data_IF_207539641885
#
_entry.id   IF_207539641885
#
_cell.length_a   1.000
_cell.length_b   1.000
_cell.length_c   1.000
_cell.angle_alpha   90.00
_cell.angle_beta   90.00
_cell.angle_gamma   90.00
#
_symmetry.space_group_name_H-M   'P 1'
#
loop_
_entity.id
_entity.type
_entity.pdbx_description
1 polymer ?
#
# COMPACT_ATOMS: atom_id res chain seq x y z
N UNK A 1 21.82 10.54 -43.90
CA UNK A 1 21.68 11.50 -42.45
C UNK A 1 20.17 11.40 -42.63
N UNK A 2 19.43 11.05 -41.90
CA UNK A 2 17.87 11.46 -42.02
C UNK A 2 17.56 12.41 -41.61
N UNK A 3 17.00 13.28 -41.52
CA UNK A 3 15.96 14.30 -41.03
C UNK A 3 15.48 13.93 -40.13
N UNK A 4 15.37 13.95 -38.77
CA UNK A 4 14.69 13.89 -37.74
C UNK A 4 13.91 15.49 -38.07
N UNK A 5 12.52 15.08 -38.63
CA UNK A 5 11.10 15.74 -38.77
C UNK A 5 11.09 16.90 -37.06
N UNK A 6 11.57 17.59 -36.80
CA UNK A 6 11.42 18.69 -35.85
C UNK A 6 9.41 18.46 -35.12
N UNK A 7 8.88 17.59 -34.37
CA UNK A 7 7.37 17.36 -34.50
C UNK A 7 6.77 18.95 -33.79
N UNK A 8 5.90 19.75 -34.01
CA UNK A 8 5.50 21.03 -33.92
C UNK A 8 4.67 20.94 -32.38
N UNK A 9 5.25 21.99 -31.70
CA UNK A 9 4.68 22.24 -30.21
C UNK A 9 3.33 21.82 -30.34
N UNK A 10 2.89 22.52 -31.13
CA UNK A 10 1.06 21.74 -31.35
C UNK A 10 0.71 20.15 -31.63
N UNK A 11 1.71 19.84 -32.41
CA UNK A 11 1.51 18.41 -32.43
C UNK A 11 1.65 17.75 -31.32
N UNK A 12 2.70 18.10 -30.55
CA UNK A 12 3.39 17.14 -29.19
C UNK A 12 1.82 17.46 -27.80
N UNK A 13 1.07 18.86 -27.87
CA UNK A 13 0.48 18.79 -27.12
C UNK A 13 -0.50 18.31 -27.34
N UNK A 14 -1.11 17.49 -29.21
CA UNK A 14 -2.19 16.95 -29.29
C UNK A 14 -1.87 15.11 -28.73
N UNK A 15 -0.42 15.08 -28.16
CA UNK A 15 -0.04 13.83 -28.19
C UNK A 15 -0.90 12.56 -27.20
N UNK A 16 -1.37 11.78 -27.53
CA UNK A 16 -1.67 10.80 -26.13
C UNK A 16 -1.06 10.77 -24.97
N UNK A 17 0.72 10.86 -25.21
CA UNK A 17 1.14 11.22 -24.36
C UNK A 17 1.24 12.35 -23.27
N UNK A 18 0.94 13.70 -23.87
CA UNK A 18 1.20 14.49 -23.09
C UNK A 18 -0.76 14.60 -22.54
N UNK A 19 -1.77 14.20 -22.85
CA UNK A 19 -2.89 13.66 -22.12
C UNK A 19 -2.83 12.57 -20.55
N UNK A 20 -2.03 12.03 -21.03
CA UNK A 20 -1.72 10.78 -19.82
C UNK A 20 -1.01 11.31 -18.67
N UNK A 21 0.39 12.38 -19.03
CA UNK A 21 0.60 13.62 -18.01
C UNK A 21 -0.42 14.56 -17.50
N UNK A 22 -1.51 15.14 -18.14
CA UNK A 22 -2.08 16.23 -17.45
C UNK A 22 -3.18 15.10 -16.90
N UNK A 23 -3.43 13.83 -17.28
CA UNK A 23 -4.00 13.24 -16.38
C UNK A 23 -3.65 12.55 -14.77
N UNK A 24 -2.03 12.16 -14.94
CA UNK A 24 -1.53 11.82 -13.77
C UNK A 24 -1.34 13.70 -12.91
N UNK A 25 -1.46 14.66 -13.73
CA UNK A 25 -1.18 15.87 -12.84
C UNK A 25 -2.00 15.93 -12.06
N UNK A 26 -3.65 16.05 -12.97
CA UNK A 26 -4.86 16.52 -12.60
C UNK A 26 -5.15 15.61 -11.40
N UNK A 27 -4.65 13.96 -11.18
CA UNK A 27 -4.64 12.78 -10.54
C UNK A 27 -4.30 13.29 -9.08
N UNK A 28 -3.00 13.42 -9.44
CA UNK A 28 -2.06 14.02 -8.04
C UNK A 28 -2.81 15.09 -7.41
N UNK A 29 -3.37 16.01 -7.96
CA UNK A 29 -3.54 17.50 -7.57
C UNK A 29 -5.36 16.92 -6.62
N UNK A 30 -5.84 16.22 -7.45
CA UNK A 30 -7.40 16.15 -7.42
C UNK A 30 -7.06 14.64 -5.39
N UNK A 31 -6.04 14.01 -5.77
CA UNK A 31 -5.99 13.07 -4.29
C UNK A 31 -5.41 14.03 -3.24
N UNK A 32 -4.72 14.95 -3.19
CA UNK A 32 -3.94 15.57 -2.58
C UNK A 32 -5.06 17.05 -2.08
N UNK A 33 -5.83 17.34 -2.75
CA UNK A 33 -6.91 18.15 -2.72
C UNK A 33 -8.49 17.66 -1.52
N UNK A 34 -8.64 15.98 -1.91
CA UNK A 34 -9.25 15.46 -1.14
C UNK A 34 -8.78 15.17 -0.05
N UNK A 35 -8.19 14.77 0.37
CA UNK A 35 -6.76 14.52 1.64
C UNK A 35 -7.13 15.57 2.48
N UNK A 36 -6.44 16.92 1.89
CA UNK A 36 -6.61 18.30 2.45
C UNK A 36 -8.22 19.18 3.23
N UNK A 37 -9.50 18.52 2.37
CA UNK A 37 -10.80 18.38 2.29
C UNK A 37 -10.50 17.55 4.24
N UNK A 38 -10.69 16.72 3.76
CA UNK A 38 -10.68 15.44 4.96
C UNK A 38 -10.13 15.57 6.06
N UNK A 39 -8.86 16.01 5.96
CA UNK A 39 -8.10 15.97 7.20
C UNK A 39 -8.19 17.73 7.94
N UNK A 40 -8.53 18.32 7.05
CA UNK A 40 -9.25 19.89 7.69
C UNK A 40 -10.91 20.18 8.13
N UNK A 41 -11.53 19.24 7.56
CA UNK A 41 -13.07 19.05 8.71
C UNK A 41 -12.98 18.85 10.05
N UNK A 42 -12.33 19.09 10.66
CA UNK A 42 -11.83 18.85 12.08
C UNK A 42 -10.47 20.01 12.19
N UNK A 43 -10.88 20.70 13.76
CA UNK A 43 -9.48 21.29 14.38
C UNK A 43 -8.58 20.22 14.59
N UNK A 44 -8.99 19.61 15.08
CA UNK A 44 -8.36 17.98 16.00
C UNK A 44 -8.02 17.57 14.53
N UNK A 45 -6.63 16.49 14.94
CA UNK A 45 -6.16 15.29 13.88
C UNK A 45 -7.64 14.89 14.08
N UNK A 46 -7.71 15.00 12.37
CA UNK A 46 -9.15 13.89 11.77
C UNK A 46 -9.71 12.69 12.23
N UNK A 47 -10.87 12.60 12.43
CA UNK A 47 -10.86 11.16 12.57
C UNK A 47 -11.68 10.46 13.55
N UNK A 48 -11.05 11.02 14.75
CA UNK A 48 -11.55 10.76 16.03
C UNK A 48 -10.07 10.17 16.57
N UNK A 49 -8.96 10.35 15.57
CA UNK A 49 -7.62 9.40 15.72
C UNK A 49 -7.04 10.07 16.94
N UNK A 50 -6.89 9.08 17.97
CA UNK A 50 -6.41 9.41 19.77
C UNK A 50 -5.08 8.90 19.15
N UNK A 51 -4.47 7.55 18.52
CA UNK A 51 -3.57 7.02 18.25
C UNK A 51 -2.01 8.44 17.56
N UNK A 52 -2.89 8.71 16.70
CA UNK A 52 -1.47 9.84 15.57
C UNK A 52 -1.35 11.51 17.10
N UNK A 53 -2.08 11.64 17.98
CA UNK A 53 -1.15 12.56 19.09
C UNK A 53 -0.09 11.29 19.86
N UNK A 54 -0.39 10.00 19.75
CA UNK A 54 0.86 9.28 20.41
C UNK A 54 1.80 9.45 19.58
N UNK A 55 1.76 9.30 18.29
CA UNK A 55 2.97 8.99 17.25
C UNK A 55 3.49 10.47 17.18
N UNK A 56 3.19 10.97 16.89
CA UNK A 56 3.86 12.24 16.87
C UNK A 56 4.40 13.08 18.21
N UNK A 57 3.51 12.85 19.34
CA UNK A 57 4.62 13.53 20.47
C UNK A 57 5.73 12.69 20.63
N UNK A 58 5.25 11.10 20.40
CA UNK A 58 6.17 9.62 20.52
C UNK A 58 7.44 10.39 19.79
N UNK A 59 7.29 10.68 18.23
CA UNK A 59 8.13 11.36 17.28
C UNK A 59 9.46 12.39 17.79
N UNK A 60 8.62 13.37 18.82
CA UNK A 60 8.88 14.67 19.52
C UNK A 60 9.76 14.15 20.23
N UNK A 61 9.75 13.43 21.17
CA UNK A 61 10.47 12.69 21.94
C UNK A 61 11.68 11.93 21.62
N UNK A 62 11.47 11.08 20.93
CA UNK A 62 12.81 10.24 20.11
C UNK A 62 13.32 11.12 19.72
N UNK A 63 12.81 12.13 18.75
CA UNK A 63 14.01 13.34 18.40
C UNK A 63 14.96 14.24 19.60
N UNK A 64 14.50 14.62 20.46
CA UNK A 64 14.82 15.55 21.52
C UNK A 64 16.13 14.60 22.33
N UNK A 65 15.49 13.04 22.35
CA UNK A 65 16.26 12.29 23.16
C UNK A 65 17.89 11.81 21.94
N UNK A 66 17.66 12.05 20.90
CA UNK A 66 18.49 11.55 19.70
C UNK A 66 19.03 12.85 19.64
N UNK A 67 19.10 13.94 19.48
CA UNK A 67 19.59 15.08 19.51
C UNK A 67 20.42 15.37 20.45
N UNK A 68 20.07 15.16 22.07
CA UNK A 68 20.86 15.42 23.13
C UNK A 68 21.85 14.11 23.34
N UNK A 69 21.80 13.06 22.48
CA UNK A 69 22.83 11.95 22.82
C UNK A 69 22.35 11.29 23.96
N UNK A 70 21.37 11.06 24.65
CA UNK A 70 20.31 9.85 24.99
C UNK A 70 20.41 8.74 24.84
N UNK A 71 19.85 8.79 23.13
CA UNK A 71 19.82 7.60 22.58
C UNK A 71 18.72 7.25 22.78
N UNK A 72 18.11 6.23 22.83
CA UNK A 72 16.32 5.62 22.62
C UNK A 72 15.83 6.28 24.05
N UNK A 73 14.88 6.51 24.13
CA UNK A 73 13.76 7.42 25.01
C UNK A 73 13.46 6.03 25.53
N UNK A 74 13.08 6.38 27.20
CA UNK A 74 12.66 5.32 27.55
C UNK A 74 10.89 5.10 27.55
N UNK A 75 10.27 4.19 27.23
CA UNK A 75 8.96 4.20 27.18
C UNK A 75 8.04 3.90 29.15
N UNK A 76 7.65 4.64 29.92
CA UNK A 76 7.20 4.69 31.29
C UNK A 76 5.53 5.05 31.11
N UNK A 77 4.62 5.09 29.96
CA UNK A 77 3.78 4.87 30.29
C UNK A 77 2.59 3.90 30.58
N UNK A 78 2.87 2.70 30.35
CA UNK A 78 2.21 1.28 30.44
C UNK A 78 2.69 0.52 31.36
N UNK A 79 3.66 0.79 32.66
CA UNK A 79 4.08 0.15 33.71
C UNK A 79 3.81 -1.45 33.55
N UNK A 80 2.09 -1.70 33.86
CA UNK A 80 2.07 -2.54 33.89
C UNK A 80 1.15 -3.85 32.81
N UNK A 81 1.68 -3.40 31.51
CA UNK A 81 0.82 -3.75 30.56
C UNK A 81 2.63 -4.89 29.68
N UNK A 82 2.45 -5.52 28.54
CA UNK A 82 3.23 -5.61 27.82
C UNK A 82 4.42 -4.64 27.16
N UNK A 83 3.94 -3.35 27.46
CA UNK A 83 4.34 -2.40 26.81
C UNK A 83 5.57 -1.40 28.25
N UNK A 84 5.42 -1.83 28.80
CA UNK A 84 6.18 -1.77 30.10
C UNK A 84 7.51 -1.32 29.56
N UNK A 85 8.88 -0.04 30.57
CA UNK A 85 9.82 0.19 30.46
C UNK A 85 10.83 -1.00 29.68
N UNK A 86 10.40 -2.21 30.32
CA UNK A 86 11.98 -2.94 30.12
C UNK A 86 11.35 -4.01 28.91
N UNK A 87 10.09 -4.18 28.32
CA UNK A 87 9.56 -4.71 27.01
C UNK A 87 8.88 -4.15 26.26
N UNK A 88 8.77 -2.69 26.04
CA UNK A 88 8.56 -1.87 25.55
C UNK A 88 9.28 -1.87 24.07
N UNK A 89 8.56 -1.99 22.92
CA UNK A 89 9.30 -1.81 21.53
C UNK A 89 8.57 -1.44 20.75
N UNK A 90 9.13 0.10 20.15
CA UNK A 90 8.66 1.20 18.67
C UNK A 90 8.20 -0.11 17.90
N UNK A 91 7.30 -1.11 17.38
CA UNK A 91 7.33 -1.42 16.53
C UNK A 91 6.90 -0.52 15.32
N UNK A 92 7.05 0.73 15.44
CA UNK A 92 6.79 2.16 14.27
C UNK A 92 8.21 2.76 14.32
N UNK A 93 9.17 2.37 14.76
CA UNK A 93 10.76 2.94 14.86
C UNK A 93 10.12 4.23 13.35
N UNK A 94 10.38 3.33 12.53
CA UNK A 94 10.83 3.87 10.90
C UNK A 94 9.46 5.12 10.89
N UNK A 95 8.17 4.98 11.19
CA UNK A 95 7.28 6.03 10.96
C UNK A 95 7.15 7.08 12.19
N UNK A 96 8.06 6.73 13.17
CA UNK A 96 8.50 8.01 14.11
C UNK A 96 9.49 8.75 13.46
N UNK A 97 10.61 8.37 13.17
CA UNK A 97 11.69 8.88 12.15
C UNK A 97 11.40 9.80 10.91
N UNK A 98 10.30 9.12 10.40
CA UNK A 98 9.42 9.83 8.99
C UNK A 98 8.66 10.65 9.60
N UNK A 99 8.33 10.93 10.83
CA UNK A 99 7.26 12.30 11.37
C UNK A 99 8.14 13.43 12.01
N UNK A 100 9.28 12.95 12.13
CA UNK A 100 10.31 14.28 12.91
C UNK A 100 10.54 15.69 11.99
N UNK A 101 10.72 15.49 10.26
CA UNK A 101 10.79 16.58 9.40
C UNK A 101 9.84 17.52 9.67
N UNK A 102 8.54 16.97 9.93
CA UNK A 102 7.25 17.37 9.78
C UNK A 102 7.20 18.67 11.65
N UNK A 103 8.22 17.63 12.49
CA UNK A 103 8.17 18.27 13.89
C UNK A 103 8.65 19.98 13.67
N UNK A 104 10.15 19.91 12.20
CA UNK A 104 10.94 20.98 12.42
C UNK A 104 9.78 22.27 11.96
N UNK A 105 9.05 22.22 11.12
CA UNK A 105 8.38 23.07 10.54
C UNK A 105 7.20 23.56 11.64
N UNK A 106 6.60 22.90 12.21
CA UNK A 106 4.76 22.80 12.32
C UNK A 106 4.96 22.31 14.09
N UNK A 107 4.34 22.74 14.52
CA UNK A 107 3.91 22.75 16.27
C UNK A 107 3.24 20.95 16.04
N UNK A 108 2.92 20.05 16.87
CA UNK A 108 3.01 18.78 16.86
C UNK A 108 1.29 18.16 16.07
N UNK A 109 0.28 19.01 16.56
CA UNK A 109 -0.88 19.21 15.91
C UNK A 109 -1.18 19.18 14.65
N UNK A 110 -0.99 20.35 14.35
CA UNK A 110 -0.19 20.92 12.62
C UNK A 110 0.98 20.08 11.96
N UNK A 111 2.21 19.57 12.65
CA UNK A 111 3.15 18.32 12.10
C UNK A 111 2.10 17.26 11.78
N UNK A 112 1.46 16.55 12.69
CA UNK A 112 0.82 15.34 12.33
C UNK A 112 -0.49 14.88 11.12
N UNK A 113 -1.25 16.02 11.08
CA UNK A 113 -1.85 16.54 9.82
C UNK A 113 -1.22 17.04 8.76
N UNK A 114 -0.48 17.62 8.56
CA UNK A 114 0.33 17.47 7.48
C UNK A 114 1.40 16.33 7.23
N UNK A 115 1.94 15.75 7.92
CA UNK A 115 2.56 14.35 7.65
C UNK A 115 1.13 13.07 7.25
N UNK A 116 0.18 13.50 7.42
CA UNK A 116 -0.98 12.48 7.28
C UNK A 116 -1.52 12.77 6.51
N UNK A 117 -1.82 14.00 5.89
CA UNK A 117 -1.93 14.53 3.78
C UNK A 117 -1.18 14.14 3.50
N UNK A 118 0.25 14.06 3.71
CA UNK A 118 1.45 14.17 2.54
C UNK A 118 1.54 12.15 2.83
N UNK A 119 1.71 11.52 3.45
CA UNK A 119 1.67 10.23 3.73
C UNK A 119 0.51 9.60 2.58
N UNK A 120 -0.82 9.71 3.46
CA UNK A 120 -2.09 9.22 2.50
C UNK A 120 -2.30 9.59 0.78
N UNK A 121 -1.79 10.83 0.65
CA UNK A 121 -1.56 11.09 -0.92
C UNK A 121 -0.64 10.68 -1.77
N UNK A 122 0.72 10.76 -0.68
CA UNK A 122 1.15 9.58 -1.47
C UNK A 122 0.82 8.04 -1.71
N UNK A 123 0.47 7.63 -0.82
CA UNK A 123 -0.38 6.31 -0.74
C UNK A 123 -0.81 6.29 -2.00
N UNK A 124 -2.04 7.00 -2.39
CA UNK A 124 -3.19 6.83 -2.99
C UNK A 124 -2.55 7.10 -4.42
N UNK A 125 -1.60 7.89 -4.77
CA UNK A 125 -1.05 8.16 -5.43
C UNK A 125 -0.36 7.67 -6.50
N UNK A 126 0.63 6.26 -5.23
CA UNK A 126 1.53 5.39 -6.39
C UNK A 126 0.48 4.43 -6.31
N UNK A 127 -0.30 3.98 -6.49
CA UNK A 127 -1.17 3.67 -6.86
C UNK A 127 -2.08 3.86 -8.19
N UNK A 128 -2.44 4.84 -8.12
CA UNK A 128 -2.90 5.36 -9.77
C UNK A 128 -1.55 5.79 -10.16
N UNK A 129 -0.27 5.96 -9.91
CA UNK A 129 0.82 5.64 -10.73
C UNK A 129 1.24 4.99 -11.62
N UNK A 130 0.67 3.49 -10.53
CA UNK A 130 0.92 2.50 -11.19
C UNK A 130 -0.09 1.99 -12.56
N UNK A 131 -0.92 2.19 -12.13
CA UNK A 131 -2.31 2.40 -13.32
C UNK A 131 -1.07 3.52 -14.69
N UNK A 132 -0.54 4.10 -14.52
CA UNK A 132 -0.15 5.76 -15.22
C UNK A 132 0.98 5.09 -16.06
N UNK A 133 2.45 4.19 -14.99
CA UNK A 133 3.16 3.49 -15.25
C UNK A 133 3.29 2.43 -16.28
N UNK A 134 2.21 1.56 -16.57
CA UNK A 134 1.98 0.30 -16.85
C UNK A 134 0.59 0.37 -17.98
N UNK A 135 1.15 1.86 -18.41
CA UNK A 135 -0.10 2.28 -19.83
C UNK A 135 -1.76 1.52 -19.69
N UNK A 136 -1.96 1.15 -18.17
CA UNK A 136 -3.29 1.19 -17.86
C UNK A 136 -4.81 2.49 -19.01
N UNK A 137 -5.46 1.83 -19.86
CA UNK A 137 -6.28 2.62 -20.40
C UNK A 137 -7.27 3.69 -19.40
N UNK A 138 -8.10 4.43 -20.38
CA UNK A 138 -9.18 5.23 -19.17
C UNK A 138 -8.93 5.67 -17.58
N UNK A 139 -7.61 6.47 -17.11
CA UNK A 139 -7.26 6.80 -16.26
C UNK A 139 -7.90 7.46 -15.74
N UNK A 140 -9.17 8.34 -16.21
CA UNK A 140 -10.39 9.48 -15.45
C UNK A 140 -10.98 8.01 -14.59
N UNK A 141 -11.39 7.10 -15.22
CA UNK A 141 -12.58 6.16 -14.91
C UNK A 141 -11.70 5.53 -13.31
N UNK A 142 -10.47 5.41 -13.28
CA UNK A 142 -9.77 4.48 -12.26
C UNK A 142 -9.23 5.12 -11.03
N UNK A 143 -9.22 6.99 -11.96
CA UNK A 143 -8.99 7.94 -10.83
C UNK A 143 -10.65 8.31 -10.10
N UNK A 144 -11.55 7.91 -10.89
CA UNK A 144 -12.82 8.04 -9.55
C UNK A 144 -13.40 6.98 -9.44
N UNK A 145 -12.89 5.94 -9.42
CA UNK A 145 -12.53 4.56 -9.11
C UNK A 145 -12.06 4.41 -7.73
N UNK A 146 -10.74 4.80 -7.64
CA UNK A 146 -10.15 5.28 -6.50
C UNK A 146 -10.38 6.23 -5.45
N UNK A 147 -10.92 7.28 -6.19
CA UNK A 147 -11.09 8.49 -5.30
C UNK A 147 -13.01 8.37 -4.24
N UNK A 148 -13.15 7.31 -4.55
CA UNK A 148 -14.82 6.85 -4.11
C UNK A 148 -14.49 5.29 -3.93
N UNK A 149 -13.61 4.76 -3.69
CA UNK A 149 -13.23 3.53 -3.50
C UNK A 149 -13.90 3.00 -2.47
N UNK A 150 -14.21 3.36 -1.12
CA UNK A 150 -14.19 2.85 0.12
C UNK A 150 -14.20 4.28 1.30
N UNK A 151 -15.42 4.66 1.82
CA UNK A 151 -15.35 5.30 3.25
C UNK A 151 -14.63 5.04 4.42
N UNK A 152 -14.18 3.86 4.86
CA UNK A 152 -13.28 3.51 5.80
C UNK A 152 -12.06 3.18 5.28
N UNK A 153 -11.79 2.95 4.10
CA UNK A 153 -10.36 3.59 2.95
C UNK A 153 -9.57 4.67 3.20
N UNK A 154 -10.40 5.69 3.27
CA UNK A 154 -10.03 7.58 3.40
C UNK A 154 -10.11 7.78 4.83
N UNK A 155 -10.99 7.18 5.51
CA UNK A 155 -11.26 7.48 6.75
C UNK A 155 -9.55 6.84 7.75
N UNK A 156 -9.17 5.81 7.17
CA UNK A 156 -7.82 5.23 8.10
C UNK A 156 -6.80 6.03 7.36
N UNK A 157 -6.70 6.09 6.28
CA UNK A 157 -5.70 7.14 5.50
C UNK A 157 -5.91 8.24 5.78
N UNK A 158 -6.37 8.83 6.20
CA UNK A 158 -6.21 10.41 7.01
C UNK A 158 -5.93 10.19 8.44
N UNK A 159 -5.88 8.76 8.91
CA UNK A 159 -5.63 8.96 10.43
C UNK A 159 -3.71 9.05 10.38
N UNK A 160 -3.46 9.39 11.51
CA UNK A 160 -1.94 10.18 11.29
C UNK A 160 -1.31 8.70 11.94
N UNK A 161 -1.04 8.05 11.39
CA UNK A 161 -0.89 6.00 11.62
C UNK A 161 0.09 5.90 10.40
N UNK A 162 0.54 4.59 10.49
CA UNK A 162 1.57 4.17 9.65
C UNK A 162 0.90 3.33 8.49
N UNK A 163 -0.80 2.96 8.19
CA UNK A 163 -0.95 2.34 7.21
C UNK A 163 -0.70 3.13 5.62
N UNK A 164 -0.95 4.24 5.71
CA UNK A 164 -0.35 4.84 4.20
C UNK A 164 0.87 4.23 3.34
N UNK A 165 1.94 4.21 4.70
CA UNK A 165 3.15 3.54 4.37
C UNK A 165 3.27 2.23 4.14
N UNK A 166 2.31 1.83 4.67
CA UNK A 166 2.04 0.24 3.61
C UNK A 166 2.11 0.03 2.60
N UNK A 167 1.21 0.67 1.76
CA UNK A 167 0.69 1.04 0.36
C UNK A 167 1.74 1.13 0.17
N UNK A 168 2.51 2.72 0.04
CA UNK A 168 3.69 3.05 -0.99
C UNK A 168 4.61 1.91 -0.79
N UNK A 169 5.21 1.13 0.62
CA UNK A 169 6.12 0.37 0.51
C UNK A 169 5.75 -1.10 -0.19
N UNK A 170 4.28 -1.25 -0.34
CA UNK A 170 3.90 -2.26 -1.05
C UNK A 170 4.03 -1.93 -2.63
N UNK A 171 3.17 -0.54 -2.86
CA UNK A 171 3.07 -0.27 -4.56
C UNK A 171 4.32 -0.49 -4.88
N UNK A 172 5.47 0.20 -4.26
CA UNK A 172 7.16 0.42 -4.37
C UNK A 172 7.46 -1.20 -4.93
N UNK A 173 7.24 -2.22 -3.94
CA UNK A 173 7.39 -3.80 -3.86
C UNK A 173 6.98 -4.66 -4.67
N UNK A 174 5.44 -4.20 -5.41
CA UNK A 174 4.85 -4.52 -6.65
C UNK A 174 5.76 -3.95 -7.82
N UNK A 175 6.38 -2.84 -7.92
CA UNK A 175 6.48 -2.50 -9.06
C UNK A 175 7.64 -3.00 -8.84
N UNK A 176 8.81 -3.31 -8.09
CA UNK A 176 10.43 -3.76 -7.76
C UNK A 176 10.14 -5.10 -8.66
N UNK A 177 9.00 -5.88 -8.32
CA UNK A 177 8.56 -7.59 -8.35
C UNK A 177 8.24 -7.19 -10.06
N UNK A 178 7.28 -7.07 -10.21
CA UNK A 178 7.05 -6.89 -11.70
C UNK A 178 8.44 -6.51 -13.24
N UNK A 179 9.02 -5.36 -12.60
CA UNK A 179 10.58 -4.35 -13.02
C UNK A 179 11.15 -5.79 -13.30
N UNK A 180 11.59 -7.22 -11.94
CA UNK A 180 12.30 -7.81 -11.72
C UNK A 180 13.63 -7.02 -11.46
N UNK A 181 13.34 -6.06 -10.43
CA UNK A 181 14.14 -5.24 -9.67
C UNK A 181 14.93 -5.92 -8.40
N UNK A 182 15.08 -7.24 -8.24
CA UNK A 182 14.94 -7.79 -7.20
C UNK A 182 15.93 -7.28 -6.24
N UNK A 183 16.40 -6.82 -6.23
CA UNK A 183 17.84 -6.59 -5.24
C UNK A 183 16.86 -5.56 -4.28
N UNK A 184 16.99 -4.77 -5.18
CA UNK A 184 16.15 -3.83 -4.13
C UNK A 184 15.05 -4.27 -3.51
N UNK A 185 14.47 -5.36 -3.54
CA UNK A 185 13.35 -5.46 -2.42
C UNK A 185 14.21 -5.84 -0.96
N UNK A 186 15.40 -6.02 -0.80
CA UNK A 186 15.96 -6.64 0.47
C UNK A 186 16.33 -4.83 0.94
N UNK A 187 16.83 -3.72 0.61
CA UNK A 187 16.58 -2.43 1.33
C UNK A 187 14.90 -2.00 1.80
N UNK A 188 14.46 -2.13 0.49
CA UNK A 188 13.25 -2.20 0.99
C UNK A 188 12.14 -2.90 1.98
N UNK A 189 12.66 -4.31 2.20
CA UNK A 189 11.86 -4.83 2.96
C UNK A 189 12.76 -5.09 4.51
N UNK A 190 13.60 -4.59 4.32
CA UNK A 190 14.44 -4.19 6.00
C UNK A 190 13.83 -2.68 6.46
N UNK A 191 13.56 -1.73 5.33
CA UNK A 191 12.99 -0.59 6.10
C UNK A 191 11.43 -0.85 5.94
N UNK A 192 10.53 -1.29 5.84
CA UNK A 192 9.00 -1.46 5.80
C UNK A 192 8.95 -2.73 7.55
N UNK A 193 9.79 -3.62 7.93
CA UNK A 193 10.13 -4.24 8.74
C UNK A 193 10.29 -2.82 10.02
N UNK A 194 10.59 -2.11 9.54
CA UNK A 194 10.64 -0.77 11.03
C UNK A 194 9.62 0.06 10.71
N UNK A 195 8.71 -0.41 10.08
CA UNK A 195 7.78 0.65 9.78
C UNK A 195 6.35 0.58 10.27
N UNK A 196 6.12 -0.42 10.08
CA UNK A 196 4.71 -1.24 10.09
C UNK A 196 4.68 -2.64 10.37
N UNK A 197 3.97 -3.49 11.38
CA UNK A 197 3.59 -4.90 11.58
C UNK A 197 3.05 -5.52 10.58
N UNK A 198 2.69 -5.26 9.43
CA UNK A 198 2.19 -5.21 7.80
C UNK A 198 3.04 -5.38 6.98
N UNK A 199 4.78 -5.53 7.84
CA UNK A 199 5.58 -6.18 6.67
C UNK A 199 5.49 -7.28 5.89
N UNK A 200 4.98 -8.37 6.62
CA UNK A 200 4.88 -9.96 5.97
C UNK A 200 3.84 -9.47 5.00
N UNK A 201 3.40 -8.70 4.24
CA UNK A 201 2.15 -8.69 3.08
C UNK A 201 3.06 -8.46 1.68
N UNK A 202 4.45 -7.78 2.10
CA UNK A 202 5.34 -7.40 1.15
C UNK A 202 5.95 -8.93 0.55
N UNK A 203 6.36 -9.93 1.69
CA UNK A 203 7.15 -11.04 1.62
C UNK A 203 6.01 -12.15 0.66
N UNK A 204 4.43 -11.96 1.52
CA UNK A 204 3.39 -12.23 0.41
C UNK A 204 3.74 -12.39 -0.80
N UNK A 205 3.49 -11.31 -1.53
CA UNK A 205 3.33 -10.47 -2.88
C UNK A 205 4.56 -10.97 -3.39
N UNK A 206 5.84 -11.11 -2.89
CA UNK A 206 7.17 -11.64 -3.57
C UNK A 206 6.62 -13.59 -3.54
N UNK A 207 6.29 -14.25 -2.81
CA UNK A 207 5.62 -15.55 -2.57
C UNK A 207 5.02 -15.76 -3.64
N UNK A 208 3.50 -14.76 -3.88
CA UNK A 208 2.76 -14.75 -5.23
C UNK A 208 3.45 -14.57 -6.16
N UNK A 209 4.60 -13.31 -6.32
CA UNK A 209 5.25 -13.65 -7.90
C UNK A 209 6.12 -14.62 -8.27
N UNK A 210 7.01 -15.10 -7.42
CA UNK A 210 7.68 -16.11 -7.58
C UNK A 210 6.52 -17.43 -8.27
N UNK A 211 5.64 -18.15 -7.21
CA UNK A 211 4.53 -18.94 -7.79
C UNK A 211 4.30 -18.98 -9.06
N UNK A 212 3.86 -17.38 -9.30
CA UNK A 212 3.63 -16.54 -11.26
C UNK A 212 4.47 -17.15 -12.34
N UNK A 213 5.66 -17.02 -11.91
CA UNK A 213 7.01 -17.25 -12.61
C UNK A 213 7.11 -18.42 -12.84
N UNK A 214 7.00 -19.37 -11.35
CA UNK A 214 7.19 -20.67 -11.89
C UNK A 214 6.13 -21.66 -12.20
N UNK A 215 4.71 -20.98 -12.64
CA UNK A 215 3.85 -21.57 -13.35
C UNK A 215 4.04 -20.91 -14.86
N UNK A 216 4.20 -20.09 -15.13
CA UNK A 216 4.26 -19.44 -16.67
C UNK A 216 6.18 -19.75 -17.21
N UNK A 217 6.74 -19.34 -16.28
CA UNK A 217 8.23 -19.75 -16.95
C UNK A 217 8.41 -21.13 -16.87
N UNK A 218 8.07 -21.54 -16.45
CA UNK A 218 8.71 -22.96 -15.66
C UNK A 218 9.89 -23.25 -15.05
N UNK A 219 10.13 -21.79 -14.11
CA UNK A 219 11.58 -21.79 -13.28
C UNK A 219 11.33 -21.32 -12.25
N UNK A 220 11.92 -21.80 -11.19
CA UNK A 220 12.03 -21.39 -9.96
C UNK A 220 12.80 -20.65 -9.74
N UNK A 221 12.03 -19.05 -9.78
CA UNK A 221 12.93 -17.69 -9.49
C UNK A 221 12.79 -17.61 -8.17
N UNK A 222 14.27 -17.60 -7.43
CA UNK A 222 14.33 -17.36 -6.24
C UNK A 222 14.03 -16.03 -5.59
N UNK A 223 15.17 -15.49 -6.50
CA UNK A 223 15.25 -14.01 -6.09
C UNK A 223 14.59 -13.01 -5.05
N UNK A 224 13.48 -12.89 -5.70
CA UNK A 224 11.88 -12.59 -4.84
C UNK A 224 12.02 -13.00 -3.68
N UNK A 225 12.01 -13.66 -3.36
CA UNK A 225 11.63 -14.65 -2.25
C UNK A 225 13.26 -14.23 -1.23
N UNK A 226 14.29 -14.35 -1.85
CA UNK A 226 15.51 -14.43 -1.35
C UNK A 226 15.96 -13.45 -0.61
N UNK A 227 15.63 -12.04 -1.51
CA UNK A 227 16.04 -10.60 -1.37
C UNK A 227 15.12 -10.10 0.09
N UNK A 228 13.50 -10.39 -0.10
CA UNK A 228 12.43 -9.96 0.97
C UNK A 228 12.82 -11.01 2.06
N UNK A 229 13.43 -12.22 2.76
CA UNK A 229 13.19 -12.61 3.28
C UNK A 229 14.84 -12.43 3.66
N UNK A 230 16.09 -12.12 3.19
CA UNK A 230 17.07 -11.47 3.81
C UNK A 230 16.80 -10.03 4.60
N UNK A 231 16.02 -9.30 3.69
CA UNK A 231 15.65 -7.53 4.35
C UNK A 231 14.96 -7.63 5.19
N UNK A 232 13.84 -9.09 5.42
CA UNK A 232 13.08 -9.16 6.71
C UNK A 232 13.97 -9.79 7.77
N UNK A 233 15.18 -10.12 7.65
CA UNK A 233 15.82 -10.90 8.49
C UNK A 233 16.59 -9.72 9.77
N UNK A 234 17.53 -9.13 8.66
CA UNK A 234 18.00 -8.05 8.88
C UNK A 234 17.33 -6.98 9.32
N UNK A 235 16.12 -6.67 8.91
CA UNK A 235 14.98 -5.34 9.50
C UNK A 235 14.69 -5.95 10.58
N UNK A 236 14.64 -7.27 11.23
CA UNK A 236 14.07 -7.57 12.81
C UNK A 236 15.63 -7.59 13.42
N UNK A 237 16.81 -7.88 13.18
CA UNK A 237 18.06 -8.54 14.01
C UNK A 237 18.76 -7.18 14.04
N UNK A 238 18.70 -6.49 13.19
CA UNK A 238 19.30 -4.41 13.02
C UNK A 238 17.81 -3.69 14.25
N UNK A 239 17.23 -4.25 14.37
CA UNK A 239 16.04 -3.18 14.90
C UNK A 239 16.31 -2.98 16.09
N UNK A 240 16.61 -1.72 16.42
CA UNK A 240 16.78 -1.08 17.89
C UNK A 240 16.72 -1.89 19.12
N UNK A 241 15.23 -2.13 19.02
CA UNK A 241 14.51 -2.46 20.32
C UNK A 241 14.68 -4.66 19.81
N UNK A 242 15.53 -5.03 19.21
CA UNK A 242 15.97 -6.29 18.94
C UNK A 242 16.57 -6.72 20.68
N UNK A 243 15.96 -7.74 21.05
CA UNK A 243 14.64 -8.78 20.09
C UNK A 243 13.48 -8.91 21.09
N UNK A 244 13.28 -8.02 22.01
CA UNK A 244 11.56 -7.29 22.14
C UNK A 244 10.39 -7.05 20.89
N UNK A 245 11.31 -6.35 19.62
CA UNK A 245 10.46 -6.24 18.85
C UNK A 245 10.39 -7.88 18.08
N UNK A 246 10.83 -9.03 18.05
CA UNK A 246 9.91 -10.17 17.39
C UNK A 246 9.11 -10.91 18.28
N UNK A 247 9.48 -10.52 20.02
CA UNK A 247 8.29 -10.65 21.43
C UNK A 247 7.32 -10.53 20.52
N UNK A 248 7.21 -9.06 20.75
CA UNK A 248 5.96 -8.30 20.72
C UNK A 248 5.02 -8.38 19.49
N UNK A 249 5.57 -8.89 18.03
CA UNK A 249 5.44 -9.05 17.15
C UNK A 249 4.35 -10.69 17.00
N UNK A 250 5.17 -11.87 17.73
CA UNK A 250 4.37 -12.78 18.10
C UNK A 250 3.34 -12.61 18.87
N UNK A 251 3.48 -11.55 19.82
CA UNK A 251 2.36 -10.99 20.75
C UNK A 251 0.98 -11.24 19.72
N UNK A 252 1.36 -9.91 18.83
CA UNK A 252 0.22 -9.62 18.22
C UNK A 252 -0.29 -10.38 16.92
N UNK A 253 0.59 -11.06 16.53
CA UNK A 253 -0.15 -12.29 15.84
C UNK A 253 -0.91 -13.42 16.64
N UNK A 254 -0.83 -13.59 18.02
CA UNK A 254 -1.17 -14.53 18.53
C UNK A 254 -2.38 -13.69 18.36
N UNK A 255 -2.90 -12.78 18.81
CA UNK A 255 -3.99 -11.84 19.75
C UNK A 255 -4.55 -11.80 18.05
N UNK A 256 -4.17 -11.90 17.02
CA UNK A 256 -4.74 -11.96 15.28
C UNK A 256 -5.02 -13.08 15.30
N UNK A 257 -4.54 -14.23 15.66
CA UNK A 257 -5.19 -15.57 15.48
C UNK A 257 -6.28 -15.62 16.38
N UNK A 258 -6.18 -15.80 17.97
CA UNK A 258 -7.29 -15.65 18.74
C UNK A 258 -8.64 -14.46 18.44
N UNK A 259 -8.74 -13.60 17.21
CA UNK A 259 -9.86 -13.16 16.50
C UNK A 259 -11.29 -13.86 17.30
N UNK A 260 -12.16 -13.12 17.73
CA UNK A 260 -13.58 -13.26 18.10
C UNK A 260 -13.57 -13.80 19.49
N UNK A 261 -12.54 -13.81 20.20
CA UNK A 261 -12.83 -14.95 21.67
C UNK A 261 -12.10 -13.90 22.45
N UNK A 262 -12.23 -12.41 22.76
CA UNK A 262 -11.40 -11.08 23.66
C UNK A 262 -12.66 -11.49 24.89
N UNK A 263 -11.45 -11.57 26.08
CA UNK A 263 -12.10 -11.27 27.31
C UNK A 263 -12.36 -9.99 27.95
N UNK A 264 -11.89 -8.95 27.05
CA UNK A 264 -12.41 -7.97 27.48
C UNK A 264 -12.51 -7.16 26.41
N UNK A 265 -13.60 -6.54 25.80
CA UNK A 265 -14.18 -5.75 24.40
C UNK A 265 -13.10 -4.92 24.23
N UNK A 266 -12.94 -5.35 22.76
CA UNK A 266 -12.00 -4.44 22.02
C UNK A 266 -12.77 -3.24 21.36
N UNK A 267 -12.04 -2.03 20.50
CA UNK A 267 -13.10 -1.56 19.77
C UNK A 267 -13.50 -2.22 18.60
N UNK A 268 -14.52 -1.64 18.03
CA UNK A 268 -15.72 -2.13 16.99
C UNK A 268 -14.80 -2.11 15.37
N UNK A 269 -13.35 -1.88 15.53
CA UNK A 269 -12.61 -2.00 14.28
C UNK A 269 -12.16 -3.45 14.74
N UNK A 270 -12.00 -4.19 15.26
CA UNK A 270 -12.01 -5.49 15.40
C UNK A 270 -12.88 -6.87 14.96
N UNK A 271 -14.13 -6.29 15.19
CA UNK A 271 -15.05 -7.38 14.89
C UNK A 271 -15.15 -7.09 13.25
N UNK A 272 -16.15 -8.56 12.46
CA UNK A 272 -16.11 -8.15 11.49
C UNK A 272 -17.35 -7.30 10.69
N UNK A 273 -17.09 -7.20 9.30
CA UNK A 273 -18.44 -6.78 8.59
C UNK A 273 -19.31 -7.52 8.81
N UNK A 274 -20.56 -6.84 8.60
CA UNK A 274 -21.66 -7.66 8.30
C UNK A 274 -22.04 -7.57 6.54
N UNK A 275 -22.52 -8.32 6.25
CA UNK A 275 -22.63 -8.47 4.82
C UNK A 275 -23.07 -7.31 3.84
N UNK A 276 -24.37 -6.12 4.86
CA UNK A 276 -24.85 -5.25 4.56
C UNK A 276 -24.07 -4.26 4.68
N UNK A 277 -23.07 -3.98 5.73
CA UNK A 277 -22.29 -3.17 5.84
C UNK A 277 -21.27 -2.87 4.65
N UNK A 278 -20.61 -4.40 4.13
CA UNK A 278 -19.35 -4.24 2.78
C UNK A 278 -20.34 -3.40 1.90
N UNK A 279 -21.42 -3.90 1.65
CA UNK A 279 -22.23 -3.69 0.66
C UNK A 279 -22.27 -2.05 0.27
N UNK A 280 -22.83 -1.37 2.05
CA UNK A 280 -22.83 0.19 1.95
C UNK A 280 -21.39 0.88 1.77
N UNK A 281 -20.49 0.16 2.43
CA UNK A 281 -19.40 0.83 2.99
C UNK A 281 -18.02 0.55 1.60
N UNK A 282 -18.41 -0.02 0.77
CA UNK A 282 -17.35 -0.53 -0.25
C UNK A 282 -17.53 -1.63 -2.11
N UNK A 283 -18.92 -0.55 -2.35
CA UNK A 283 -19.35 -0.88 -3.26
C UNK A 283 -18.71 -0.60 -4.31
N UNK A 284 -17.99 0.19 -4.49
CA UNK A 284 -17.00 0.82 -5.55
C UNK A 284 -16.04 -0.58 -5.43
N UNK A 285 -15.13 -0.59 -4.27
CA UNK A 285 -14.42 -1.90 -4.44
C UNK A 285 -14.50 -3.21 -5.22
N UNK A 286 -15.81 -3.49 -4.19
CA UNK A 286 -16.91 -5.18 -4.95
C UNK A 286 -17.00 -5.02 -6.17
N UNK A 287 -17.56 -3.45 -6.91
CA UNK A 287 -17.77 -3.58 -7.83
C UNK A 287 -16.30 -3.94 -8.81
N UNK A 288 -15.06 -3.31 -8.52
CA UNK A 288 -13.96 -3.48 -9.40
C UNK A 288 -13.39 -5.05 -9.13
N UNK A 289 -13.95 -5.50 -7.92
CA UNK A 289 -13.21 -6.67 -7.69
C UNK A 289 -14.42 -7.48 -8.48
N UNK A 290 -15.46 -7.69 -8.43
CA UNK A 290 -16.35 -7.99 -9.37
C UNK A 290 -15.89 -8.15 -11.13
N UNK A 291 -15.63 -7.01 -11.36
CA UNK A 291 -15.18 -6.95 -12.71
C UNK A 291 -13.94 -7.53 -13.40
N UNK A 292 -13.03 -7.44 -12.45
CA UNK A 292 -11.73 -8.32 -12.27
C UNK A 292 -12.08 -9.35 -12.41
N UNK A 293 -12.42 -9.95 -11.76
CA UNK A 293 -13.41 -11.83 -12.10
C UNK A 293 -13.95 -12.19 -13.28
N UNK A 294 -14.56 -11.53 -13.90
CA UNK A 294 -15.47 -11.47 -15.05
C UNK A 294 -14.22 -11.51 -16.27
N UNK A 295 -13.70 -10.37 -16.19
CA UNK A 295 -12.64 -9.69 -17.37
C UNK A 295 -11.32 -11.16 -17.13
N UNK A 296 -10.93 -11.36 -16.24
CA UNK A 296 -10.08 -12.47 -15.87
C UNK A 296 -10.40 -13.92 -16.53
N UNK A 297 -9.07 -13.96 -17.91
CA UNK A 297 -9.78 -15.19 -18.75
C UNK A 297 -7.80 -15.60 -18.97
N UNK A 298 -8.04 -16.79 -17.74
CA UNK A 298 -6.45 -17.61 -18.22
C UNK A 298 -6.25 -17.77 -19.85
N UNK A 299 -5.17 -18.04 -19.99
CA UNK A 299 -4.57 -17.93 -21.48
C UNK A 299 -4.33 -19.06 -21.44
N UNK A 300 -4.59 -20.31 -22.51
CA UNK A 300 -4.62 -21.69 -22.39
C UNK A 300 -3.12 -21.89 -21.80
N UNK A 301 -2.01 -21.41 -22.27
CA UNK A 301 -0.25 -21.77 -21.59
C UNK A 301 0.57 -20.70 -20.52
N UNK A 302 -0.15 -19.63 -20.81
CA UNK A 302 0.46 -18.67 -19.91
C UNK A 302 -1.10 -17.82 -19.20
N UNK A 303 -0.71 -17.49 -17.52
CA UNK A 303 -1.43 -16.90 -16.85
C UNK A 303 -0.77 -15.12 -17.12
N UNK A 304 -2.06 -14.06 -17.73
CA UNK A 304 -1.53 -12.77 -16.93
C UNK A 304 -1.30 -12.32 -16.05
N UNK A 305 0.27 -12.35 -15.89
CA UNK A 305 1.30 -12.01 -14.73
C UNK A 305 0.51 -10.69 -13.56
N UNK A 306 0.28 -9.89 -14.11
CA UNK A 306 -0.14 -9.22 -13.65
C UNK A 306 -1.62 -8.83 -12.40
N UNK A 307 -2.62 -9.18 -13.72
CA UNK A 307 -3.60 -9.84 -13.18
C UNK A 307 -3.97 -10.22 -12.48
N UNK A 308 -2.84 -11.55 -12.52
CA UNK A 308 -3.07 -12.82 -11.67
C UNK A 308 -2.58 -12.42 -10.17
N UNK A 309 -1.46 -11.65 -10.77
CA UNK A 309 -0.74 -11.14 -9.42
C UNK A 309 -1.90 -10.95 -8.38
N UNK A 310 -2.15 -9.86 -8.88
CA UNK A 310 -3.09 -8.79 -8.31
C UNK A 310 -4.45 -10.20 -7.51
N UNK A 311 -4.85 -10.70 -8.70
CA UNK A 311 -5.84 -11.70 -8.33
C UNK A 311 -5.74 -12.50 -6.98
N UNK A 312 -4.72 -13.00 -6.61
CA UNK A 312 -4.16 -13.58 -5.54
C UNK A 312 -3.66 -13.06 -4.68
N UNK A 313 -3.29 -11.53 -4.58
CA UNK A 313 -2.91 -11.05 -3.50
C UNK A 313 -4.11 -10.04 -2.82
N UNK A 314 -5.31 -9.70 -3.81
CA UNK A 314 -6.49 -9.00 -3.04
C UNK A 314 -7.71 -9.92 -2.71
N UNK A 315 -6.83 -11.42 -3.22
CA UNK A 315 -8.45 -12.17 -2.50
C UNK A 315 -8.08 -12.42 -1.09
N UNK A 316 -7.42 -12.53 -0.51
CA UNK A 316 -7.12 -12.67 0.95
C UNK A 316 -7.61 -11.44 1.53
N UNK A 317 -7.25 -10.08 0.89
CA UNK A 317 -7.66 -9.12 1.71
C UNK A 317 -9.33 -8.58 1.29
N UNK A 318 -10.00 -9.27 0.42
CA UNK A 318 -11.62 -9.32 0.52
C UNK A 318 -11.95 -10.15 1.58
N UNK A 319 -11.30 -11.57 1.38
CA UNK A 319 -11.53 -12.56 2.74
C UNK A 319 -11.39 -12.24 4.43
N UNK A 320 -10.12 -11.05 4.55
CA UNK A 320 -10.06 -11.01 5.70
C UNK A 320 -11.21 -9.46 6.07
N UNK A 321 -11.85 -8.98 5.15
CA UNK A 321 -12.98 -8.09 5.42
C UNK A 321 -14.26 -8.66 6.38
N UNK A 322 -13.85 -9.83 5.80
CA UNK A 322 -14.95 -11.10 6.80
C UNK A 322 -14.67 -11.34 8.28
N UNK A 323 -13.10 -10.61 8.71
CA UNK A 323 -12.28 -11.23 10.27
C UNK A 323 -12.70 -10.09 10.80
N UNK A 324 -11.90 -8.84 10.12
CA UNK A 324 -12.08 -7.58 10.75
C UNK A 324 -12.38 -6.59 10.01
N UNK A 325 -13.03 -4.89 10.57
CA UNK A 325 -12.97 -4.32 9.31
C UNK A 325 -12.04 -3.42 9.73
N UNK A 326 -10.77 -3.63 9.87
CA UNK A 326 -9.54 -2.69 10.01
C UNK A 326 -8.46 -3.36 8.14
N UNK A 327 -9.05 -4.19 8.03
CA UNK A 327 -8.36 -4.74 6.87
C UNK A 327 -9.52 -4.10 5.47
N UNK A 328 -9.69 -3.18 5.73
CA UNK A 328 -10.59 -2.54 4.62
C UNK A 328 -9.74 -1.10 4.32
N UNK A 329 -8.37 -0.88 4.79
CA UNK A 329 -7.47 -0.40 4.65
C UNK A 329 -6.13 -0.51 3.71
N UNK A 330 -6.50 -1.58 3.32
CA UNK A 330 -5.65 -2.27 1.62
C UNK A 330 -6.62 -2.89 0.85
N UNK A 331 -7.69 -3.11 1.10
CA UNK A 331 -8.50 -4.30 -0.13
C UNK A 331 -8.95 -3.17 -1.14
N UNK A 332 -9.82 -1.93 -0.65
CA UNK A 332 -9.83 -1.30 -1.88
C UNK A 332 -9.62 -0.94 -3.00
N UNK A 333 -8.30 0.02 -2.69
CA UNK A 333 -6.90 0.22 -3.78
C UNK A 333 -6.91 -0.83 -4.44
N UNK A 334 -6.25 -2.31 -3.96
CA UNK A 334 -5.39 -3.26 -4.84
C UNK A 334 -7.01 -3.80 -5.50
N UNK A 335 -8.03 -4.04 -5.05
CA UNK A 335 -9.11 -4.22 -6.01
C UNK A 335 -9.59 -3.86 -7.13
N UNK A 336 -9.30 -2.26 -7.29
CA UNK A 336 -9.20 -1.54 -8.59
C UNK A 336 -8.02 -1.86 -9.16
N UNK A 337 -6.86 -1.50 -9.06
CA UNK A 337 -5.69 -2.61 -9.77
C UNK A 337 -6.19 -3.85 -10.07
N UNK A 338 -6.52 -4.57 -9.10
CA UNK A 338 -6.82 -6.12 -9.59
C UNK A 338 -7.81 -5.87 -10.93
N UNK A 339 -9.16 -5.11 -11.12
CA UNK A 339 -10.07 -4.90 -12.18
C UNK A 339 -8.95 -3.86 -13.36
N UNK A 340 -8.31 -2.69 -13.44
CA UNK A 340 -7.67 -2.78 -14.08
C UNK A 340 -6.74 -3.34 -15.25
N UNK A 341 -5.92 -3.88 -14.23
CA UNK A 341 -4.78 -5.06 -15.29
C UNK A 341 -5.82 -6.39 -15.78
N UNK A 342 -7.11 -6.65 -15.28
CA UNK A 342 -7.59 -7.53 -15.66
C UNK A 342 -8.24 -7.03 -17.26
N UNK A 343 -9.00 -5.52 -17.13
CA UNK A 343 -9.10 -4.99 -18.33
C UNK A 343 -8.30 -4.80 -19.60
N UNK A 344 -6.86 -4.83 -18.72
CA UNK A 344 -5.92 -4.40 -19.58
C UNK A 344 -5.18 -5.61 -20.34
N UNK A 345 -5.43 -6.39 -19.20
CA UNK A 345 -5.17 -8.64 -20.57
C UNK A 345 -6.57 -8.65 -20.89
N UNK A 346 -7.42 -8.42 -20.80
CA UNK A 346 -9.06 -8.28 -21.69
C UNK A 346 -8.82 -8.10 -23.03
N UNK A 347 -8.36 -6.73 -22.80
CA UNK A 347 -8.70 -6.30 -24.45
C UNK A 347 -7.18 -6.09 -24.50
N UNK A 348 -6.23 -6.58 -24.20
CA UNK A 348 -5.14 -6.26 -25.19
C UNK A 348 -4.97 -7.34 -26.33
N UNK A 349 -5.10 -6.92 -27.24
CA UNK A 349 -4.98 -7.97 -28.49
C UNK A 349 -3.82 -8.66 -28.35
N UNK A 350 -4.14 -9.90 -28.31
CA UNK A 350 -2.94 -11.33 -28.87
C UNK A 350 -2.88 -11.14 -30.38
N UNK A 351 -1.79 -10.65 -30.83
CA UNK A 351 -1.49 -10.42 -32.38
C UNK A 351 -0.74 -12.27 -32.81
N UNK A 352 -0.61 -12.64 -31.72
CA UNK A 352 -0.35 -14.06 -31.85
C UNK A 352 -1.51 -15.18 -31.77
N UNK A 353 -2.66 -14.48 -31.52
CA UNK A 353 -4.03 -14.96 -31.97
C UNK A 353 -4.72 -15.18 -33.60
N UNK A 354 -4.08 -14.10 -34.20
CA UNK A 354 -4.16 -14.66 -35.62
C UNK A 354 -3.93 -15.51 -36.52
N UNK A 355 -4.72 -16.10 -37.19
CA UNK A 355 -3.78 -16.92 -37.81
C UNK A 355 -2.85 -15.93 -39.29
N UNK A 356 -1.86 -16.84 -39.95
CA UNK A 356 -0.92 -16.16 -40.51
C UNK A 356 -1.21 -15.58 -41.20
N UNK A 357 -2.70 -15.88 -42.06
CA UNK A 357 -3.46 -15.19 -43.12
C UNK A 357 -3.93 -13.54 -42.74
N UNK A 358 -3.89 -13.46 -41.36
CA UNK A 358 -4.14 -11.65 -41.35
C UNK A 358 -3.03 -11.02 -40.71
N UNK A 359 -1.91 -11.73 -40.82
CA UNK A 359 -0.10 -11.14 -40.41
C UNK A 359 0.04 -10.36 -41.28
N UNK A 360 -0.37 -9.96 -42.78
CA UNK A 360 0.48 -9.54 -43.64
C UNK A 360 0.00 -8.36 -43.80
N UNK A 361 -1.06 -7.64 -43.74
CA UNK A 361 -1.11 -6.11 -44.12
C UNK A 361 -1.68 -5.51 -42.77
N UNK A 362 -0.61 -4.71 -41.86
CA UNK A 362 -0.51 -3.80 -41.80
C UNK A 362 0.66 -3.06 -41.02
#
# INVERSE_FOLDING_TARGET
MSEESKQSWREWFGSQEVVRWVYLIFGFLAILMLMVILQRSTDAICCGDWDGYYHIRWSSILWQSLVSGHGLPEFKWLPLTILNPQDYNDHHFLFHLLQIPFLWFFEPVTAAKVAAVFYATLAVFSVYWLLFYYKIEYLPIWLGALLTCANPFYYRMNMAKAPPLTIIFSVIGIYLLFERKYFWLLPLMFLFTWTYSLFPLLWFAALIWTAIIAWNERKFEWRPLGYTTIGLILGNVIHPYFPNNIKLFIQHLAMKVRMGNYDVPVGGEWYSYQAVELLTHLPIALLAMLVGYILFIPKARKLPEKATFFLLFVTPLLVAQFIAKRYAEYFPPFAILFAAFSWQAFFTKDFEALPEDFRREI
#
